data_IF_636478847925
#
_entry.id   IF_636478847925
#
_cell.length_a   1.000
_cell.length_b   1.000
_cell.length_c   1.000
_cell.angle_alpha   90.00
_cell.angle_beta   90.00
_cell.angle_gamma   90.00
#
_symmetry.space_group_name_H-M   'P 1'
#
loop_
_entity.id
_entity.type
_entity.pdbx_description
1 polymer ?
#
# COMPACT_ATOMS: atom_id res chain seq x y z
N UNK A 1 -3.41 -1.21 0.87
CA UNK A 1 -3.44 -0.89 -0.61
C UNK A 1 -2.93 -0.01 -0.94
N UNK A 2 -2.68 0.28 -2.38
CA UNK A 2 -1.31 1.49 -2.53
C UNK A 2 -2.42 2.46 -3.52
N UNK A 3 -2.11 3.87 -2.71
CA UNK A 3 -3.08 4.89 -3.22
C UNK A 3 -2.26 6.01 -3.46
N UNK A 4 -1.19 5.89 -4.37
CA UNK A 4 -0.32 6.67 -4.86
C UNK A 4 -0.97 7.64 -5.80
N UNK A 5 -1.82 7.31 -6.69
CA UNK A 5 -1.92 7.88 -7.38
C UNK A 5 -3.43 8.53 -7.46
N UNK A 6 -4.08 8.78 -5.98
CA UNK A 6 -5.16 9.34 -5.32
C UNK A 6 -4.64 10.85 -5.23
N UNK A 7 -5.48 11.65 -5.25
CA UNK A 7 -4.63 13.37 -5.46
C UNK A 7 -5.36 14.01 -3.76
N UNK A 8 -5.82 12.80 -2.94
CA UNK A 8 -6.12 12.84 -1.51
C UNK A 8 -5.11 12.63 -0.60
N UNK A 9 -4.39 11.63 -1.36
CA UNK A 9 -3.10 11.40 -0.26
C UNK A 9 -1.75 11.59 -1.25
N UNK A 10 -1.06 10.85 -2.15
CA UNK A 10 0.27 10.98 -1.97
C UNK A 10 0.45 11.49 -3.78
N UNK A 11 -0.45 11.71 -4.36
CA UNK A 11 -0.27 12.00 -5.92
C UNK A 11 0.40 13.38 -6.19
N UNK A 12 -0.91 14.43 -5.59
CA UNK A 12 0.07 15.83 -6.21
C UNK A 12 1.42 16.05 -5.32
N UNK A 13 1.73 15.25 -4.24
CA UNK A 13 3.05 15.73 -3.51
C UNK A 13 3.94 14.66 -4.32
N UNK A 14 4.03 13.90 -5.05
CA UNK A 14 4.56 12.79 -5.90
C UNK A 14 4.76 14.13 -7.31
N UNK A 15 3.85 13.99 -7.56
CA UNK A 15 3.67 14.72 -8.62
C UNK A 15 3.99 16.28 -8.84
N UNK A 16 4.08 17.01 -7.86
CA UNK A 16 4.33 18.64 -8.20
C UNK A 16 5.82 18.93 -7.34
N UNK A 17 5.89 17.76 -6.31
CA UNK A 17 7.41 18.56 -5.26
C UNK A 17 8.16 17.05 -5.56
N UNK A 18 7.89 15.97 -6.06
CA UNK A 18 8.61 14.89 -6.12
C UNK A 18 8.97 13.85 -4.92
N UNK A 19 7.43 14.24 -3.65
CA UNK A 19 8.33 13.85 -2.56
C UNK A 19 7.37 12.66 -1.79
N UNK A 20 7.52 11.85 -1.48
CA UNK A 20 6.41 10.86 -1.36
C UNK A 20 7.33 10.72 0.70
N UNK A 21 5.80 11.61 1.34
CA UNK A 21 5.97 12.08 2.78
C UNK A 21 5.55 10.51 3.37
N UNK A 22 6.24 9.83 4.22
CA UNK A 22 5.43 8.52 4.98
C UNK A 22 5.67 8.22 6.44
N UNK A 23 5.27 7.54 7.17
CA UNK A 23 5.99 7.48 8.50
C UNK A 23 5.84 6.16 8.16
N UNK A 24 6.85 5.75 7.75
CA UNK A 24 7.27 3.89 7.86
C UNK A 24 8.16 3.34 9.24
N UNK A 25 8.67 4.32 9.72
CA UNK A 25 9.77 4.15 11.00
C UNK A 25 10.26 2.72 10.98
N UNK A 26 11.03 2.71 9.70
CA UNK A 26 11.75 1.83 9.49
C UNK A 26 11.11 0.70 8.80
N UNK A 27 9.99 0.31 8.74
CA UNK A 27 8.99 -0.91 8.49
C UNK A 27 8.84 -0.94 7.11
N UNK A 28 8.76 -1.94 6.38
CA UNK A 28 8.69 -2.45 5.06
C UNK A 28 6.94 -2.28 5.25
N UNK A 29 6.28 -1.68 3.98
CA UNK A 29 4.84 -2.57 3.35
C UNK A 29 5.01 -3.35 2.20
N UNK A 30 4.04 -4.36 1.85
CA UNK A 30 3.60 -5.38 1.08
C UNK A 30 2.25 -4.40 0.27
N UNK A 31 2.70 -3.57 -0.25
CA UNK A 31 1.62 -2.90 -0.43
C UNK A 31 0.62 -3.50 -2.19
N UNK A 32 -0.79 -3.90 -1.41
CA UNK A 32 -1.52 -4.79 -3.00
C UNK A 32 -2.34 -3.64 -3.48
N UNK A 33 -2.53 -4.18 -4.84
CA UNK A 33 -2.90 -2.91 -5.85
C UNK A 33 -4.29 -3.40 -5.68
N UNK A 34 -5.20 -2.13 -5.84
CA UNK A 34 -6.83 -2.65 -6.04
C UNK A 34 -7.55 -3.29 -7.29
N UNK A 35 -6.39 -3.84 -7.95
CA UNK A 35 -6.80 -4.61 -9.15
C UNK A 35 -6.89 -6.08 -8.63
N UNK A 36 -5.97 -6.11 -8.22
CA UNK A 36 -6.03 -7.47 -7.35
C UNK A 36 -6.44 -7.76 -6.87
N UNK A 37 -6.85 -7.00 -5.19
CA UNK A 37 -8.48 -7.42 -4.41
C UNK A 37 -9.51 -7.68 -5.47
N UNK A 38 -9.72 -6.43 -6.40
CA UNK A 38 -10.93 -6.61 -7.21
C UNK A 38 -10.91 -8.37 -8.21
N UNK A 39 -9.69 -8.52 -8.65
CA UNK A 39 -10.01 -9.97 -9.28
C UNK A 39 -10.03 -11.20 -8.43
N UNK A 40 -9.39 -10.64 -7.11
CA UNK A 40 -9.56 -11.81 -6.03
C UNK A 40 -11.22 -11.69 -5.57
N UNK A 41 -12.00 -10.63 -4.97
CA UNK A 41 -12.69 -10.70 -5.11
C UNK A 41 -13.80 -11.28 -5.93
N UNK A 42 -13.55 -10.65 -7.39
CA UNK A 42 -14.50 -11.13 -8.61
C UNK A 42 -14.29 -12.58 -8.64
N UNK A 43 -13.39 -13.29 -8.35
CA UNK A 43 -13.51 -14.65 -8.50
C UNK A 43 -14.29 -15.55 -7.20
N UNK A 44 -13.84 -15.27 -6.30
CA UNK A 44 -14.61 -15.95 -4.82
C UNK A 44 -16.41 -15.51 -4.75
N UNK A 45 -16.82 -14.46 -5.67
CA UNK A 45 -17.79 -14.11 -6.00
C UNK A 45 -18.76 -15.24 -6.85
N UNK A 46 -17.60 -15.55 -7.67
CA UNK A 46 -18.66 -16.52 -8.61
C UNK A 46 -18.29 -18.11 -8.62
N UNK A 47 -17.32 -18.57 -7.96
CA UNK A 47 -17.00 -19.83 -8.21
C UNK A 47 -17.35 -20.31 -6.53
N UNK A 48 -17.33 -21.38 -6.42
CA UNK A 48 -18.25 -21.72 -5.37
C UNK A 48 -17.82 -22.25 -4.56
N UNK A 49 -16.36 -22.81 -5.41
CA UNK A 49 -15.13 -23.39 -4.07
C UNK A 49 -14.27 -22.54 -3.10
N UNK A 50 -14.35 -21.21 -3.55
CA UNK A 50 -14.38 -20.05 -2.52
C UNK A 50 -14.88 -20.29 -0.89
N UNK A 51 -15.96 -20.53 -1.04
CA UNK A 51 -17.16 -20.60 0.05
C UNK A 51 -16.25 -20.77 1.26
N UNK A 52 -16.80 -19.75 2.27
CA UNK A 52 -15.89 -20.11 3.53
C UNK A 52 -14.43 -19.70 4.07
N UNK A 53 -13.68 -19.56 2.57
CA UNK A 53 -12.55 -19.11 2.86
C UNK A 53 -12.10 -17.89 3.39
N UNK A 54 -11.13 -17.40 3.87
CA UNK A 54 -10.49 -16.45 4.47
C UNK A 54 -9.54 -16.15 3.47
N UNK A 55 -9.01 -14.70 2.93
CA UNK A 55 -8.13 -14.24 2.34
C UNK A 55 -7.12 -13.18 2.84
N UNK A 56 -6.30 -13.32 3.26
CA UNK A 56 -5.51 -12.12 3.15
C UNK A 56 -4.64 -11.99 2.32
N UNK A 57 -5.17 -10.47 1.83
CA UNK A 57 -4.52 -10.36 0.89
C UNK A 57 -3.39 -9.17 1.15
N UNK A 58 -2.04 -9.40 0.00
CA UNK A 58 -0.69 -8.52 0.33
C UNK A 58 -0.37 -8.55 -1.19
N UNK A 59 0.51 -7.18 -1.53
CA UNK A 59 1.44 -7.10 -2.31
C UNK A 59 2.18 -8.01 -2.85
N UNK A 60 2.86 -7.86 -4.19
CA UNK A 60 3.95 -9.91 -4.27
C UNK A 60 5.05 -9.36 -3.45
N UNK A 61 5.71 -7.86 -2.91
CA UNK A 61 7.25 -7.92 -2.38
C UNK A 61 6.40 -6.50 -1.10
N UNK A 62 7.27 -6.99 0.04
CA UNK A 62 7.75 -6.60 0.91
C UNK A 62 8.34 -4.94 1.03
N UNK A 63 8.13 -3.51 0.50
CA UNK A 63 8.90 -2.61 -0.01
C UNK A 63 9.33 -1.46 1.12
N UNK A 64 11.01 -1.25 1.53
CA UNK A 64 11.19 -0.31 1.98
C UNK A 64 10.49 0.67 1.63
N UNK A 65 10.15 2.37 1.99
CA UNK A 65 9.53 3.47 1.86
C UNK A 65 10.75 4.01 0.87
N UNK A 66 12.25 4.08 0.94
CA UNK A 66 13.20 3.95 0.00
C UNK A 66 12.64 3.40 -1.49
N UNK A 67 13.07 2.04 -0.98
CA UNK A 67 12.67 1.31 -2.67
C UNK A 67 11.53 1.65 -2.97
N UNK A 68 9.99 1.99 -2.03
CA UNK A 68 9.05 2.94 -3.20
C UNK A 68 9.09 3.78 -3.61
N UNK A 69 9.97 4.51 -2.42
CA UNK A 69 10.11 6.55 -3.79
C UNK A 69 11.25 5.73 -5.07
N UNK A 70 11.89 5.17 -5.11
CA UNK A 70 12.85 4.49 -6.17
C UNK A 70 11.94 4.04 -7.36
N UNK A 71 10.85 3.15 -6.83
CA UNK A 71 10.00 2.38 -8.26
C UNK A 71 9.09 4.03 -8.50
N UNK A 72 8.68 4.79 -7.84
CA UNK A 72 7.78 5.45 -8.05
C UNK A 72 8.47 6.43 -9.10
N UNK A 73 9.34 6.50 -8.71
CA UNK A 73 10.30 7.73 -9.64
C UNK A 73 10.90 6.70 -11.07
N UNK A 74 11.13 5.42 -10.55
CA UNK A 74 10.86 5.00 -12.08
C UNK A 74 9.40 5.28 -12.87
N UNK A 75 8.63 4.85 -12.35
CA UNK A 75 7.14 4.76 -12.71
C UNK A 75 6.12 6.37 -13.14
N UNK A 76 7.38 7.04 -12.16
CA UNK A 76 6.68 8.81 -12.71
C UNK A 76 7.63 9.33 -13.67
N UNK A 77 8.69 9.13 -14.12
CA UNK A 77 9.59 9.09 -15.31
C UNK A 77 10.72 10.60 -15.12
N UNK A 78 10.68 10.60 -13.54
CA UNK A 78 11.64 11.12 -12.63
C UNK A 78 11.78 11.11 -11.25
N UNK A 79 12.61 12.06 -10.24
CA UNK A 79 12.92 11.82 -9.48
C UNK A 79 12.11 12.00 -8.09
N UNK A 80 11.58 10.92 -7.47
CA UNK A 80 10.97 10.67 -6.19
C UNK A 80 11.67 10.61 -4.81
N UNK A 81 11.56 11.41 -4.08
CA UNK A 81 12.69 11.05 -2.96
C UNK A 81 11.79 11.04 -1.44
N UNK A 82 11.75 9.80 -0.63
CA UNK A 82 11.15 9.43 0.29
C UNK A 82 11.31 10.52 1.41
N UNK A 83 10.77 10.66 2.23
CA UNK A 83 10.50 11.90 3.51
C UNK A 83 10.18 11.06 4.54
N UNK A 84 10.88 10.75 5.55
CA UNK A 84 10.41 10.36 6.63
C UNK A 84 9.47 11.27 7.45
N UNK A 85 8.21 11.19 7.64
CA UNK A 85 7.47 12.46 8.89
C UNK A 85 7.40 11.23 10.01
N UNK A 86 7.04 12.43 10.81
CA UNK A 86 6.49 11.29 12.28
C UNK A 86 4.82 11.20 11.83
N UNK A 87 4.53 10.44 13.02
CA UNK A 87 2.69 10.44 12.74
C UNK A 87 2.05 11.45 12.67
N UNK A 88 2.34 12.15 14.20
CA UNK A 88 2.11 13.68 14.24
C UNK A 88 1.93 14.34 13.11
N UNK A 89 2.93 14.36 12.14
CA UNK A 89 3.44 15.33 11.22
C UNK A 89 1.92 15.25 9.81
N UNK A 90 2.23 13.42 9.89
CA UNK A 90 1.21 12.61 9.07
C UNK A 90 -0.54 13.11 8.77
N UNK A 91 -0.81 13.03 10.23
CA UNK A 91 -1.89 13.51 10.58
C UNK A 91 -2.84 14.78 10.74
N UNK A 92 -0.88 15.56 10.45
CA UNK A 92 -2.07 17.11 10.79
C UNK A 92 -3.27 17.81 9.55
N UNK A 93 -3.74 18.02 10.36
CA UNK A 93 -4.74 18.93 10.13
C UNK A 93 -6.36 17.85 9.90
N UNK A 94 -6.07 16.81 10.17
CA UNK A 94 -7.11 15.87 10.13
C UNK A 94 -7.87 16.04 11.58
N UNK A 95 -9.03 15.53 11.64
CA UNK A 95 -9.87 15.80 13.10
C UNK A 95 -10.70 14.69 13.18
N UNK A 96 -11.40 14.53 14.38
CA UNK A 96 -12.11 13.35 14.86
C UNK A 96 -11.28 12.17 14.43
N UNK A 97 -12.72 10.91 14.02
CA UNK A 97 -12.34 9.63 13.43
C UNK A 97 -11.10 9.53 12.74
N UNK A 98 -10.68 10.63 11.68
CA UNK A 98 -10.16 10.05 10.58
C UNK A 98 -8.82 10.19 10.61
N UNK A 99 -8.59 11.32 12.09
CA UNK A 99 -7.46 11.41 12.40
C UNK A 99 -6.77 10.22 13.25
N UNK A 100 -7.71 9.49 14.04
CA UNK A 100 -7.65 8.77 14.81
C UNK A 100 -7.34 7.25 14.28
N UNK A 101 -8.55 7.42 13.42
CA UNK A 101 -8.00 5.92 12.16
C UNK A 101 -6.67 5.95 11.67
N UNK A 102 -6.09 7.29 11.32
CA UNK A 102 -4.69 7.69 10.41
C UNK A 102 -4.19 6.78 11.15
N UNK A 103 -3.98 7.24 12.64
CA UNK A 103 -2.59 7.54 13.44
C UNK A 103 -2.41 5.74 13.85
N UNK A 104 -3.94 5.30 14.58
CA UNK A 104 -3.96 3.95 14.03
C UNK A 104 -2.89 3.08 13.60
N UNK A 105 -3.20 3.54 12.03
CA UNK A 105 -2.62 2.58 11.15
C UNK A 105 -1.19 2.39 11.04
N UNK A 106 -1.18 3.89 10.75
CA UNK A 106 0.54 4.25 10.96
C UNK A 106 1.34 3.57 12.19
N UNK A 107 0.89 3.79 13.13
CA UNK A 107 1.40 2.63 14.56
C UNK A 107 1.44 1.37 14.03
N UNK A 108 0.51 0.90 13.63
CA UNK A 108 0.52 -0.86 12.96
C UNK A 108 1.68 -0.68 11.90
N UNK A 109 1.67 0.25 10.60
CA UNK A 109 2.62 -0.11 9.59
C UNK A 109 4.01 0.29 10.61
N UNK A 110 4.50 1.27 11.62
CA UNK A 110 5.80 1.33 12.36
C UNK A 110 6.30 -0.41 13.02
N UNK A 111 4.88 -0.66 13.29
CA UNK A 111 4.68 -2.05 14.39
C UNK A 111 4.86 -3.66 13.29
N UNK A 112 5.43 -3.50 11.95
CA UNK A 112 5.56 -4.01 10.68
C UNK A 112 4.21 -5.10 10.53
N UNK A 113 2.95 -4.83 11.04
CA UNK A 113 1.75 -5.62 10.50
C UNK A 113 1.62 -5.40 9.08
N UNK A 114 2.28 -4.53 8.22
CA UNK A 114 1.86 -4.53 6.86
C UNK A 114 3.03 -5.28 6.21
N UNK A 115 3.89 -5.91 6.57
CA UNK A 115 5.46 -5.91 5.83
C UNK A 115 5.19 -8.16 5.83
N UNK A 116 4.04 -8.04 5.35
CA UNK A 116 3.97 -9.88 5.64
C UNK A 116 3.43 -10.11 3.93
N UNK A 117 4.05 -11.28 3.19
CA UNK A 117 3.89 -11.17 1.63
C UNK A 117 3.02 -12.54 2.22
N UNK A 118 1.58 -12.95 1.22
CA UNK A 118 0.96 -13.83 1.98
C UNK A 118 0.89 -14.89 0.81
N UNK A 119 0.70 -14.11 -0.51
CA UNK A 119 0.94 -15.32 -1.61
C UNK A 119 -0.63 -15.53 -1.79
N UNK A 120 -1.75 -15.45 -1.28
CA UNK A 120 -2.79 -15.12 -1.39
C UNK A 120 -3.62 -14.94 -2.60
N UNK A 121 -3.48 -13.82 -2.95
CA UNK A 121 -3.45 -13.57 -4.48
C UNK A 121 -3.25 -14.45 -5.83
N UNK A 122 -2.33 -15.03 -5.67
CA UNK A 122 -1.99 -16.08 -6.48
C UNK A 122 -2.39 -17.33 -6.78
N UNK A 123 -2.94 -17.94 -4.91
CA UNK A 123 -3.34 -18.67 -4.91
C UNK A 123 -5.17 -18.48 -4.93
N UNK A 124 -5.58 -17.43 -4.75
CA UNK A 124 -6.88 -17.08 -5.14
C UNK A 124 -7.52 -17.44 -6.71
N UNK A 125 -6.44 -16.81 -7.99
CA UNK A 125 -5.96 -16.66 -9.07
C UNK A 125 -5.94 -18.07 -9.89
N UNK A 126 -5.05 -18.66 -9.01
CA UNK A 126 -4.35 -20.08 -10.16
C UNK A 126 -3.58 -19.52 -10.96
N UNK A 127 -2.74 -17.99 -11.02
CA UNK A 127 -1.80 -17.20 -11.77
C UNK A 127 -1.00 -16.40 -10.88
N UNK A 128 0.30 -16.07 -11.26
CA UNK A 128 1.42 -15.10 -10.74
C UNK A 128 0.88 -13.80 -10.86
N UNK A 129 1.33 -12.88 -10.05
CA UNK A 129 1.00 -11.11 -9.89
C UNK A 129 1.45 -10.60 -10.71
N UNK A 130 1.37 -9.08 -10.96
CA UNK A 130 2.30 -8.44 -12.41
C UNK A 130 3.45 -7.76 -10.31
N UNK A 131 4.29 -8.16 -10.72
CA UNK A 131 5.21 -7.06 -9.60
C UNK A 131 5.17 -5.76 -9.71
N UNK A 132 5.94 -5.04 -9.07
CA UNK A 132 5.60 -4.04 -9.72
C UNK A 132 6.58 -2.88 -10.93
N UNK A 133 6.10 -3.16 -11.85
CA UNK A 133 7.13 -2.91 -13.29
C UNK A 133 6.02 -2.40 -14.08
#
# INVERSE_FOLDING_TARGET
MQVFTDPRFYRDSIVDTGQFSFPGGGATVAWIDARDIASVAERALLDAGHAGQVYELSGPESLSMPRTAELLSAAAGRPVTHREVTIVEAVAGMTGFERDLSALTFERVRAGRFAEVTGAVESAKNRRSKGYG
#
